data_IF_610731220619
#
_entry.id   IF_610731220619
#
_cell.length_a   1.000
_cell.length_b   1.000
_cell.length_c   1.000
_cell.angle_alpha   90.00
_cell.angle_beta   90.00
_cell.angle_gamma   90.00
#
_symmetry.space_group_name_H-M   'P 1'
#
loop_
_entity.id
_entity.type
_entity.pdbx_description
1 polymer ?
#
# COMPACT_ATOMS: atom_id res chain seq x y z
N UNK A 1 20.56 1.49 -36.67
CA UNK A 1 20.39 1.75 -35.02
C UNK A 1 18.90 1.62 -34.42
N UNK A 2 18.31 1.60 -35.17
CA UNK A 2 16.99 1.89 -34.56
C UNK A 2 16.26 -0.13 -33.63
N UNK A 3 17.13 -1.03 -34.41
CA UNK A 3 16.96 -2.35 -33.75
C UNK A 3 18.60 -2.08 -33.37
N UNK A 4 18.75 -2.41 -32.02
CA UNK A 4 20.28 -2.80 -31.28
C UNK A 4 20.35 -4.16 -30.77
N UNK A 5 21.37 -4.83 -30.98
CA UNK A 5 21.93 -5.42 -30.58
C UNK A 5 22.65 -6.04 -29.15
N UNK A 6 21.21 -5.60 -28.36
CA UNK A 6 20.59 -5.92 -27.00
C UNK A 6 19.10 -5.89 -26.84
N UNK A 7 19.44 -7.12 -25.58
CA UNK A 7 17.61 -7.53 -25.06
C UNK A 7 17.34 -6.31 -24.32
N UNK A 8 16.15 -5.83 -24.53
CA UNK A 8 15.70 -4.48 -23.78
C UNK A 8 14.63 -5.38 -22.68
N UNK A 9 13.92 -4.63 -21.74
CA UNK A 9 13.21 -5.22 -20.87
C UNK A 9 11.17 -5.58 -22.16
N UNK A 10 10.87 -6.82 -22.01
CA UNK A 10 9.84 -6.93 -22.45
C UNK A 10 10.57 -7.34 -23.59
N UNK A 11 11.60 -7.68 -24.52
CA UNK A 11 11.49 -7.77 -25.97
C UNK A 11 11.87 -9.38 -25.91
N UNK A 12 11.71 -10.04 -27.36
CA UNK A 12 11.42 -11.56 -27.08
C UNK A 12 13.08 -12.25 -27.38
N UNK A 13 12.90 -13.07 -26.61
CA UNK A 13 14.48 -13.91 -26.82
C UNK A 13 14.33 -14.74 -27.60
N UNK A 14 15.48 -15.43 -28.91
CA UNK A 14 15.52 -16.77 -29.45
C UNK A 14 16.19 -17.47 -28.81
N UNK A 15 17.03 -17.04 -27.42
CA UNK A 15 17.84 -18.20 -26.65
C UNK A 15 17.05 -19.09 -25.59
N UNK A 16 16.07 -18.41 -25.19
CA UNK A 16 15.42 -18.80 -23.76
C UNK A 16 14.04 -19.72 -24.66
N UNK A 17 13.31 -20.76 -23.80
CA UNK A 17 12.61 -21.74 -24.34
C UNK A 17 11.39 -20.94 -24.00
N UNK A 18 11.37 -19.98 -23.63
CA UNK A 18 9.86 -19.29 -22.83
C UNK A 18 9.85 -17.99 -23.89
N UNK A 19 10.87 -18.08 -24.60
CA UNK A 19 11.06 -16.54 -26.00
C UNK A 19 10.81 -15.17 -24.70
N UNK A 20 10.92 -15.13 -23.44
CA UNK A 20 11.53 -14.08 -22.61
C UNK A 20 12.80 -13.70 -22.49
N UNK A 21 13.30 -12.51 -22.83
CA UNK A 21 14.74 -11.80 -22.35
C UNK A 21 14.29 -11.88 -20.57
N UNK A 22 13.18 -11.07 -20.26
CA UNK A 22 13.36 -10.85 -18.52
C UNK A 22 13.18 -12.53 -17.97
N UNK A 23 14.10 -12.75 -17.42
CA UNK A 23 14.24 -13.85 -16.69
C UNK A 23 13.45 -13.50 -15.26
N UNK A 24 13.03 -14.48 -15.02
CA UNK A 24 12.14 -15.03 -13.40
C UNK A 24 13.66 -14.86 -12.14
N UNK A 25 13.88 -14.60 -10.96
CA UNK A 25 14.47 -14.47 -10.33
C UNK A 25 14.64 -15.72 -9.46
N UNK A 26 15.57 -16.30 -9.35
CA UNK A 26 15.51 -17.46 -8.34
C UNK A 26 15.19 -17.30 -6.97
N UNK A 27 13.93 -17.98 -6.60
CA UNK A 27 13.52 -18.00 -5.23
C UNK A 27 14.60 -17.62 -3.73
N UNK A 28 13.78 -17.23 -3.45
CA UNK A 28 14.97 -16.61 -2.24
C UNK A 28 15.96 -15.11 -2.27
N UNK A 29 16.15 -15.05 -3.63
CA UNK A 29 16.68 -13.60 -4.04
C UNK A 29 16.19 -12.32 -2.99
N UNK A 30 16.63 -11.66 -2.54
CA UNK A 30 16.94 -10.60 -2.01
C UNK A 30 18.02 -9.36 -2.26
N UNK A 31 17.01 -8.86 -3.59
CA UNK A 31 17.61 -7.19 -3.91
C UNK A 31 18.42 -6.53 -2.61
N UNK A 32 19.46 -6.02 -2.71
CA UNK A 32 20.30 -4.86 -1.81
C UNK A 32 19.86 -3.54 -1.61
N UNK A 33 18.97 -2.77 -0.76
CA UNK A 33 17.89 -2.52 -0.56
C UNK A 33 16.73 -3.02 -0.38
N UNK A 34 15.98 -4.00 -1.05
CA UNK A 34 14.95 -4.67 -0.21
C UNK A 34 15.08 -5.33 0.87
N UNK A 35 15.45 -5.61 1.78
CA UNK A 35 15.34 -6.35 2.71
C UNK A 35 14.54 -5.59 3.41
N UNK A 36 13.17 -6.48 3.94
CA UNK A 36 12.05 -6.33 4.56
C UNK A 36 11.90 -6.38 6.05
N UNK A 37 12.93 -5.10 6.67
CA UNK A 37 12.80 -5.05 8.78
C UNK A 37 11.85 -4.56 9.01
N UNK A 38 10.43 -3.44 8.56
CA UNK A 38 9.42 -3.91 8.90
C UNK A 38 8.51 -4.50 8.79
N UNK A 39 8.34 -5.90 9.43
CA UNK A 39 7.65 -6.70 8.83
C UNK A 39 5.78 -5.99 8.65
N UNK A 40 6.00 -5.22 10.15
CA UNK A 40 4.29 -4.79 9.94
C UNK A 40 4.09 -4.03 8.76
N UNK A 41 4.80 -3.00 8.52
CA UNK A 41 4.66 -2.11 7.40
C UNK A 41 4.62 -3.04 5.98
N UNK A 42 5.28 -4.34 5.65
CA UNK A 42 5.53 -5.42 4.31
C UNK A 42 4.40 -6.16 4.41
N UNK A 43 4.41 -6.45 5.69
CA UNK A 43 3.21 -7.64 5.49
C UNK A 43 1.93 -7.91 6.53
N UNK A 44 1.62 -6.26 7.09
CA UNK A 44 0.42 -6.26 7.62
C UNK A 44 -0.03 -7.23 8.77
N UNK A 45 1.18 -8.05 9.48
CA UNK A 45 0.95 -9.06 10.68
C UNK A 45 1.66 -8.67 11.36
N UNK A 46 1.29 -8.92 12.67
CA UNK A 46 2.31 -8.96 14.13
C UNK A 46 3.20 -9.76 14.42
N UNK A 47 4.04 -9.39 15.09
CA UNK A 47 5.17 -10.40 15.19
C UNK A 47 5.05 -12.12 15.90
N UNK A 48 3.58 -12.05 16.31
CA UNK A 48 3.57 -13.61 16.78
C UNK A 48 2.70 -13.93 14.90
N UNK A 49 2.13 -13.40 14.36
CA UNK A 49 0.97 -13.44 13.35
C UNK A 49 2.12 -13.75 11.72
N UNK A 50 3.51 -13.93 11.90
CA UNK A 50 4.55 -13.74 11.36
C UNK A 50 4.72 -15.05 10.83
N UNK A 51 5.08 -15.97 12.30
CA UNK A 51 5.55 -17.15 12.30
C UNK A 51 4.90 -18.05 11.92
N UNK A 52 3.47 -17.10 11.92
CA UNK A 52 2.27 -18.08 10.95
C UNK A 52 2.34 -17.71 9.57
N UNK A 53 3.41 -18.11 8.97
CA UNK A 53 3.48 -16.91 7.39
C UNK A 53 2.41 -17.66 6.39
N UNK A 54 1.21 -18.23 7.14
CA UNK A 54 -0.19 -18.77 6.13
C UNK A 54 -0.30 -17.23 5.52
N UNK A 55 -0.77 -16.84 3.99
CA UNK A 55 -1.49 -15.62 4.07
C UNK A 55 -2.90 -16.09 3.77
N UNK A 56 -3.38 -14.57 4.34
CA UNK A 56 -5.29 -14.90 4.81
C UNK A 56 -5.15 -16.06 5.93
N UNK A 57 -5.17 -15.39 6.85
CA UNK A 57 -5.08 -16.26 8.49
C UNK A 57 -6.84 -16.81 8.49
N UNK A 58 -7.24 -17.47 8.57
CA UNK A 58 -8.66 -18.01 8.45
C UNK A 58 -8.92 -17.53 9.76
N UNK A 59 -10.30 -16.00 9.44
CA UNK A 59 -10.63 -15.55 10.65
C UNK A 59 -11.69 -16.67 11.13
N UNK A 60 -11.51 -16.84 12.54
CA UNK A 60 -12.30 -17.88 13.53
C UNK A 60 -13.71 -17.24 13.26
N UNK A 61 -14.87 -17.71 13.15
CA UNK A 61 -16.02 -17.60 13.25
C UNK A 61 -16.33 -17.95 15.15
N UNK A 62 -16.43 -16.90 15.85
CA UNK A 62 -17.28 -16.88 16.82
C UNK A 62 -18.71 -16.43 16.96
N UNK A 63 -19.55 -17.42 17.46
CA UNK A 63 -20.88 -16.91 17.91
C UNK A 63 -21.40 -16.04 19.23
N UNK A 64 -21.95 -14.97 18.76
CA UNK A 64 -22.40 -13.83 20.13
C UNK A 64 -23.52 -14.45 21.02
N UNK A 65 -23.60 -14.28 21.91
CA UNK A 65 -25.15 -14.51 22.55
C UNK A 65 -26.41 -14.26 22.06
N UNK A 66 -26.42 -13.94 20.98
CA UNK A 66 -27.50 -13.69 20.58
C UNK A 66 -27.67 -14.51 19.04
N UNK A 67 -26.78 -15.53 19.13
CA UNK A 67 -26.83 -16.24 17.66
C UNK A 67 -26.16 -16.00 16.32
N UNK A 68 -25.27 -14.98 16.38
CA UNK A 68 -25.00 -14.26 15.34
C UNK A 68 -23.71 -14.80 15.25
N UNK A 69 -22.97 -14.84 14.03
CA UNK A 69 -21.54 -15.36 13.69
C UNK A 69 -20.89 -13.87 13.26
N UNK A 70 -20.14 -14.33 14.84
CA UNK A 70 -18.80 -12.93 14.54
C UNK A 70 -17.91 -13.49 14.22
N UNK A 71 -17.49 -12.99 13.03
CA UNK A 71 -15.36 -13.12 12.82
C UNK A 71 -15.07 -13.00 13.27
N UNK A 72 -14.85 -12.53 14.81
CA UNK A 72 -13.77 -11.76 16.19
C UNK A 72 -12.51 -11.83 16.03
N UNK A 73 -11.45 -12.70 15.23
CA UNK A 73 -10.49 -13.49 15.31
C UNK A 73 -9.68 -13.21 14.23
N UNK A 74 -9.03 -12.27 13.99
CA UNK A 74 -8.27 -12.14 12.94
C UNK A 74 -6.70 -11.93 13.52
N UNK A 75 -6.38 -13.43 14.20
CA UNK A 75 -5.47 -13.84 14.96
C UNK A 75 -3.99 -13.31 14.27
N UNK A 76 -3.12 -12.48 14.58
CA UNK A 76 -1.42 -12.47 14.38
C UNK A 76 -1.84 -11.35 12.82
N UNK A 77 -2.62 -10.40 12.98
CA UNK A 77 -2.61 -9.18 11.98
C UNK A 77 -2.89 -7.77 12.60
N UNK A 78 -1.96 -6.94 12.08
CA UNK A 78 -2.04 -5.29 13.14
C UNK A 78 -3.38 -4.59 12.65
N UNK A 79 -4.15 -4.40 14.23
CA UNK A 79 -5.52 -3.91 14.02
C UNK A 79 -5.16 -1.82 13.62
N UNK A 80 -3.99 -1.82 14.13
CA UNK A 80 -3.73 -0.14 13.65
C UNK A 80 -2.96 -0.10 12.17
N UNK A 81 -2.40 1.57 11.72
CA UNK A 81 -2.00 1.52 10.81
C UNK A 81 -0.56 1.93 10.94
N UNK A 82 0.48 1.17 10.36
CA UNK A 82 1.82 1.10 10.78
C UNK A 82 2.93 2.68 10.24
N UNK A 83 2.02 3.06 9.60
CA UNK A 83 2.05 4.73 8.98
C UNK A 83 0.91 5.80 9.47
N UNK A 84 1.56 6.80 9.52
CA UNK A 84 0.77 7.84 10.11
C UNK A 84 -0.57 8.15 9.18
N UNK A 85 -2.04 8.08 9.10
CA UNK A 85 -2.86 8.44 8.02
C UNK A 85 -3.47 10.09 8.12
N UNK A 86 -2.51 10.29 7.15
CA UNK A 86 -3.17 11.76 6.64
C UNK A 86 -3.89 12.33 5.69
N UNK A 87 -4.52 13.20 5.28
CA UNK A 87 -5.20 13.68 4.09
C UNK A 87 -4.84 12.99 2.92
N UNK A 88 -3.22 13.41 2.59
CA UNK A 88 -2.15 13.00 1.57
C UNK A 88 -2.08 11.25 1.32
N UNK A 89 -2.39 10.60 2.49
CA UNK A 89 -2.49 9.20 2.18
C UNK A 89 -3.95 8.84 1.99
N UNK A 90 -4.90 9.11 2.37
CA UNK A 90 -6.19 9.02 1.89
C UNK A 90 -6.57 9.36 0.35
N UNK A 91 -5.62 10.85 -0.11
CA UNK A 91 -5.78 11.12 -1.30
C UNK A 91 -5.05 9.55 -2.27
N UNK A 92 -3.86 9.58 -2.03
CA UNK A 92 -2.93 8.56 -2.41
C UNK A 92 -3.81 7.45 -2.30
N UNK A 93 -4.45 6.75 -1.67
CA UNK A 93 -5.55 5.94 -1.31
C UNK A 93 -6.69 5.79 -2.27
N UNK A 94 -7.27 7.42 -2.46
CA UNK A 94 -8.45 7.13 -3.23
C UNK A 94 -8.02 6.67 -4.79
N UNK A 95 -6.30 7.81 -5.43
CA UNK A 95 -6.36 7.59 -6.73
C UNK A 95 -5.64 5.82 -7.11
N UNK A 96 -5.31 4.94 -6.53
CA UNK A 96 -4.91 4.12 -6.02
C UNK A 96 -5.53 2.89 -5.90
N UNK A 97 -7.11 3.43 -5.56
CA UNK A 97 -8.29 2.33 -5.48
C UNK A 97 -8.96 2.44 -6.47
N UNK A 98 -9.05 3.56 -7.26
CA UNK A 98 -9.89 3.86 -8.85
C UNK A 98 -9.25 3.41 -9.91
N UNK A 99 -7.97 3.17 -9.58
CA UNK A 99 -6.90 2.51 -10.78
C UNK A 99 -7.44 0.79 -10.70
N UNK A 100 -6.96 -0.23 -9.19
CA UNK A 100 -7.15 -1.24 -9.11
C UNK A 100 -8.09 -1.91 -8.56
N UNK A 101 -8.98 -0.99 -7.67
CA UNK A 101 -9.87 -1.58 -7.14
C UNK A 101 -11.73 -1.38 -7.51
N UNK A 102 -11.77 -0.36 -8.32
CA UNK A 102 -12.93 0.56 -8.18
C UNK A 102 -13.76 -0.83 -9.54
N UNK A 103 -12.85 -1.39 -10.12
CA UNK A 103 -13.64 -2.15 -11.30
C UNK A 103 -14.33 -3.22 -10.54
N UNK A 104 -13.93 -3.77 -9.70
CA UNK A 104 -14.77 -4.85 -8.81
C UNK A 104 -15.61 -4.68 -7.83
N UNK A 105 -14.56 -3.93 -7.06
CA UNK A 105 -15.60 -3.39 -5.68
C UNK A 105 -16.36 -2.19 -5.95
N UNK A 106 -16.48 -1.19 -7.08
CA UNK A 106 -17.04 -0.55 -7.22
C UNK A 106 -16.96 1.01 -6.46
N UNK A 107 -17.87 2.38 -6.41
CA UNK A 107 -17.04 3.30 -6.21
C UNK A 107 -17.05 3.38 -4.78
N UNK A 108 -18.25 2.90 -3.83
CA UNK A 108 -18.66 3.19 -2.32
C UNK A 108 -18.24 2.07 -2.23
N UNK A 109 -17.20 0.80 -2.64
CA UNK A 109 -16.88 -0.41 -1.68
C UNK A 109 -18.19 -1.37 -1.58
N UNK A 110 -19.31 -1.41 -2.23
CA UNK A 110 -20.53 -2.26 -2.62
C UNK A 110 -19.86 -3.53 -3.21
N UNK A 111 -18.97 -4.24 -3.87
CA UNK A 111 -18.93 -4.84 -4.63
C UNK A 111 -19.39 -4.91 -6.16
N UNK A 112 -20.03 -3.76 -6.38
CA UNK A 112 -21.04 -3.81 -7.62
C UNK A 112 -20.07 -3.02 -8.71
N UNK A 113 -19.36 -3.51 -8.87
CA UNK A 113 -17.95 -2.85 -9.95
C UNK A 113 -18.16 -2.76 -11.33
N UNK A 114 -17.98 -2.61 -12.57
CA UNK A 114 -18.14 -2.79 -13.74
C UNK A 114 -18.23 -4.33 -13.96
N UNK A 115 -16.85 -4.97 -13.85
CA UNK A 115 -17.19 -6.01 -14.02
C UNK A 115 -18.01 -7.27 -13.61
N UNK A 116 -18.46 -7.09 -12.69
CA UNK A 116 -19.46 -7.79 -11.77
C UNK A 116 -20.64 -7.56 -12.53
N UNK A 117 -21.26 -6.56 -12.79
CA UNK A 117 -22.00 -6.29 -13.84
C UNK A 117 -21.85 -7.25 -15.19
N UNK A 118 -21.05 -7.87 -15.28
CA UNK A 118 -20.69 -8.48 -16.54
C UNK A 118 -20.36 -9.91 -16.53
N UNK A 119 -20.58 -10.50 -15.16
CA UNK A 119 -21.06 -12.07 -14.45
C UNK A 119 -19.50 -12.53 -13.91
N UNK A 120 -18.96 -11.27 -13.63
CA UNK A 120 -18.12 -11.87 -12.61
C UNK A 120 -18.54 -12.32 -11.15
N UNK A 121 -17.79 -12.82 -10.31
CA UNK A 121 -18.39 -12.91 -9.18
C UNK A 121 -18.52 -11.74 -7.95
N UNK A 122 -19.11 -11.37 -7.33
CA UNK A 122 -19.67 -10.00 -6.26
C UNK A 122 -18.59 -10.34 -5.50
N UNK A 123 -17.51 -9.58 -5.04
CA UNK A 123 -16.90 -9.24 -3.90
C UNK A 123 -17.43 -8.96 -3.02
N UNK A 124 -17.66 -9.24 -1.24
CA UNK A 124 -17.71 -8.71 -0.63
C UNK A 124 -17.93 -7.14 -0.27
N UNK A 125 -19.42 -6.63 -0.17
CA UNK A 125 -19.10 -4.69 0.41
C UNK A 125 -18.45 -4.82 1.56
N UNK A 126 -17.72 -3.70 1.51
CA UNK A 126 -16.99 -3.17 2.87
C UNK A 126 -17.52 -2.74 4.02
N UNK A 127 -18.78 -2.92 3.71
CA UNK A 127 -19.78 -2.58 4.67
C UNK A 127 -20.57 -3.15 5.55
N UNK A 128 -20.00 -4.40 5.51
CA UNK A 128 -20.49 -5.78 6.18
C UNK A 128 -20.04 -5.29 7.88
N UNK A 129 -20.43 -5.98 8.69
CA UNK A 129 -19.92 -6.03 10.03
C UNK A 129 -18.59 -6.70 10.21
N UNK A 130 -18.37 -7.76 9.43
CA UNK A 130 -17.18 -8.51 9.56
C UNK A 130 -16.24 -7.75 9.09
N UNK A 131 -16.47 -7.13 7.95
CA UNK A 131 -14.88 -6.26 7.29
C UNK A 131 -15.13 -4.39 7.99
N UNK A 132 -15.92 -4.24 8.56
CA UNK A 132 -15.88 -3.59 9.45
C UNK A 132 -14.88 -3.45 10.60
N UNK A 133 -14.82 -4.74 10.98
CA UNK A 133 -14.48 -4.57 12.78
C UNK A 133 -13.24 -5.77 12.33
N UNK A 134 -12.95 -6.05 11.12
CA UNK A 134 -11.63 -6.79 10.59
C UNK A 134 -10.40 -6.09 10.66
N UNK A 135 -9.02 -6.02 11.22
CA UNK A 135 -8.05 -5.29 11.51
C UNK A 135 -7.35 -4.77 9.65
N UNK A 136 -6.58 -3.60 10.01
CA UNK A 136 -6.32 -3.05 8.97
C UNK A 136 -5.42 -3.99 7.96
N UNK A 137 -4.94 -4.83 9.02
CA UNK A 137 -3.75 -5.41 8.10
C UNK A 137 -4.81 -7.04 7.56
N UNK A 138 -5.78 -7.27 7.67
CA UNK A 138 -6.70 -7.98 6.80
C UNK A 138 -6.16 -7.55 5.49
N UNK A 139 -6.75 -6.50 5.06
CA UNK A 139 -6.99 -5.92 3.95
C UNK A 139 -5.27 -5.67 2.87
N UNK A 140 -4.66 -5.25 3.95
CA UNK A 140 -3.48 -5.33 3.04
C UNK A 140 -2.42 -6.98 3.29
N UNK A 141 -3.30 -7.61 3.45
CA UNK A 141 -2.58 -9.19 3.54
C UNK A 141 -3.70 -9.65 2.24
N UNK A 142 -5.01 -9.33 2.19
CA UNK A 142 -5.76 -9.35 0.82
C UNK A 142 -5.10 -8.94 -0.37
N UNK A 143 -4.90 -7.07 -0.71
CA UNK A 143 -4.28 -6.89 -1.39
C UNK A 143 -3.07 -7.64 -2.06
N UNK A 144 -1.96 -7.82 -0.85
CA UNK A 144 -0.87 -8.83 -1.10
C UNK A 144 -0.89 -10.03 -1.76
N UNK A 145 -1.89 -10.68 -1.09
CA UNK A 145 -1.72 -12.44 -1.24
C UNK A 145 -2.54 -12.82 -2.31
N UNK A 146 -3.90 -11.94 -2.88
CA UNK A 146 -5.38 -12.59 -3.16
C UNK A 146 -6.16 -12.79 -2.24
N UNK A 147 -7.38 -13.37 -2.87
CA UNK A 147 -8.23 -14.31 -1.09
C UNK A 147 -9.63 -14.51 -2.11
N UNK A 148 -9.72 -15.72 -2.57
CA UNK A 148 -10.60 -16.45 -3.22
C UNK A 148 -10.41 -16.08 -4.67
N UNK A 149 -11.36 -15.22 -4.99
CA UNK A 149 -11.54 -15.27 -6.06
C UNK A 149 -11.04 -13.92 -6.74
N UNK A 150 -10.12 -13.08 -5.65
CA UNK A 150 -9.13 -11.97 -6.16
C UNK A 150 -7.98 -12.72 -5.93
N UNK A 151 -7.23 -11.97 -7.07
CA UNK A 151 -5.57 -12.30 -7.52
C UNK A 151 -4.74 -11.24 -6.80
N UNK A 152 -3.65 -11.78 -6.47
CA UNK A 152 -2.53 -10.73 -5.95
C UNK A 152 -2.35 -10.13 -6.39
N UNK A 153 -2.75 -8.22 -5.91
CA UNK A 153 -1.87 -7.03 -6.43
C UNK A 153 0.02 -7.16 -5.95
N UNK A 154 0.39 -7.81 -5.41
CA UNK A 154 1.29 -7.41 -5.32
C UNK A 154 2.67 -6.91 -5.98
N UNK A 155 2.43 -7.66 -6.93
CA UNK A 155 3.57 -6.77 -8.57
C UNK A 155 3.13 -5.67 -9.07
N UNK A 156 1.73 -5.26 -8.89
CA UNK A 156 1.05 -3.74 -9.61
C UNK A 156 1.20 -3.22 -8.30
N UNK A 157 0.94 -3.15 -6.94
CA UNK A 157 0.83 -2.24 -6.37
C UNK A 157 1.78 -2.15 -4.93
N UNK A 158 2.35 -1.41 -5.10
CA UNK A 158 3.56 -1.06 -4.03
C UNK A 158 3.38 -1.05 -2.25
N UNK A 159 3.85 -1.70 -1.58
CA UNK A 159 3.87 -1.45 -0.27
C UNK A 159 2.79 -0.39 0.64
N UNK A 160 3.49 0.64 0.32
CA UNK A 160 3.49 2.28 0.84
C UNK A 160 1.51 2.29 0.04
N UNK A 161 1.46 2.16 -1.18
CA UNK A 161 0.60 1.93 -2.26
C UNK A 161 -0.49 1.18 -1.74
N UNK A 162 -0.54 0.24 -0.77
CA UNK A 162 -1.36 -0.83 -0.34
C UNK A 162 -2.14 -0.38 0.93
N UNK A 163 -1.28 0.29 1.79
CA UNK A 163 -1.66 0.88 2.92
C UNK A 163 -2.07 2.10 2.95
N UNK A 164 -2.32 2.82 1.69
CA UNK A 164 -3.12 4.19 0.90
C UNK A 164 -4.58 3.81 0.69
N UNK A 165 -4.54 2.66 0.07
CA UNK A 165 -5.75 1.70 -0.37
C UNK A 165 -6.39 1.62 0.92
N UNK A 166 -5.79 0.67 1.60
CA UNK A 166 -6.76 0.36 3.22
C UNK A 166 -7.20 1.47 3.55
N UNK A 167 -6.66 2.78 3.91
CA UNK A 167 -7.18 3.89 4.49
C UNK A 167 -7.92 4.64 3.91
N UNK A 168 -8.04 4.57 2.44
CA UNK A 168 -9.02 5.30 1.96
C UNK A 168 -10.29 4.36 1.72
N UNK A 169 -10.13 2.95 2.33
CA UNK A 169 -11.28 1.67 2.33
C UNK A 169 -11.79 2.10 3.85
N UNK A 170 -11.13 2.55 4.53
CA UNK A 170 -11.90 2.96 5.77
C UNK A 170 -12.80 4.43 5.75
N UNK A 171 -12.29 4.91 5.04
CA UNK A 171 -12.62 6.33 4.81
C UNK A 171 -13.98 5.97 3.70
N UNK A 172 -14.48 5.00 2.73
CA UNK A 172 -15.41 4.36 2.54
C UNK A 172 -16.38 3.88 3.63
N UNK A 173 -16.07 3.23 4.51
CA UNK A 173 -16.84 2.61 5.28
C UNK A 173 -16.98 3.89 6.21
N UNK A 174 -16.39 4.88 6.53
CA UNK A 174 -17.30 6.09 7.36
C UNK A 174 -18.05 6.44 6.58
N UNK A 175 -17.79 6.69 5.44
CA UNK A 175 -19.07 7.42 4.62
C UNK A 175 -20.68 7.03 4.21
N UNK A 176 -20.37 5.32 4.27
CA UNK A 176 -21.54 5.11 4.37
C UNK A 176 -22.17 4.51 5.72
N UNK A 177 -21.03 4.52 7.08
CA UNK A 177 -22.19 4.96 8.38
C UNK A 177 -21.10 5.64 8.69
N UNK A 178 -21.36 7.42 9.25
CA UNK A 178 -20.43 8.37 9.57
C UNK A 178 -20.44 8.10 11.19
N UNK A 179 -21.45 7.42 11.80
CA UNK A 179 -21.45 6.64 13.19
C UNK A 179 -21.05 5.85 13.31
N UNK A 180 -19.86 4.98 12.95
CA UNK A 180 -19.42 3.93 12.87
C UNK A 180 -18.05 4.20 13.28
N UNK A 181 -17.26 3.18 14.39
CA UNK A 181 -15.94 3.81 15.14
C UNK A 181 -15.03 2.73 13.48
N UNK A 182 -14.46 3.80 13.48
CA UNK A 182 -13.22 4.17 12.15
C UNK A 182 -12.12 3.64 12.72
N UNK A 183 -11.35 2.36 12.38
CA UNK A 183 -10.47 1.67 12.27
C UNK A 183 -9.27 2.65 11.42
N UNK A 184 -9.17 3.99 12.21
CA UNK A 184 -7.80 4.87 11.25
C UNK A 184 -6.99 5.56 12.55
N UNK A 185 -6.36 4.73 13.68
CA UNK A 185 -5.51 4.96 14.21
C UNK A 185 -4.48 4.81 13.88
N UNK A 186 -3.34 5.15 13.88
CA UNK A 186 -1.60 4.80 13.66
C UNK A 186 -0.91 4.94 14.85
N UNK A 187 -0.38 3.59 14.67
CA UNK A 187 0.56 3.33 15.99
C UNK A 187 1.77 4.40 15.85
N UNK A 188 1.53 5.28 16.56
CA UNK A 188 3.12 5.91 17.00
C UNK A 188 4.39 4.97 17.09
N UNK A 189 5.00 4.94 16.24
CA UNK A 189 6.12 4.24 16.52
C UNK A 189 6.95 5.64 16.16
N UNK A 190 7.33 6.21 17.61
CA UNK A 190 8.17 7.28 17.64
C UNK A 190 9.30 6.50 17.36
N UNK A 191 10.51 7.06 16.41
CA UNK A 191 11.98 7.12 15.98
C UNK A 191 12.86 6.00 17.17
N UNK A 192 12.40 4.88 16.35
CA UNK A 192 13.78 3.93 17.12
C UNK A 192 14.56 3.39 15.44
N UNK A 193 15.00 4.60 14.92
CA UNK A 193 15.95 3.87 13.76
C UNK A 193 17.32 5.14 14.57
N UNK A 194 18.12 4.45 14.35
CA UNK A 194 19.87 4.72 15.44
C UNK A 194 19.81 6.14 14.75
N UNK A 195 20.20 7.09 15.42
CA UNK A 195 20.76 8.28 15.80
C UNK A 195 22.16 8.50 14.36
N UNK A 196 21.76 8.05 12.76
CA UNK A 196 22.81 8.95 12.29
C UNK A 196 22.37 10.40 11.92
N UNK A 197 23.32 10.63 12.61
CA UNK A 197 23.19 12.43 13.21
C UNK A 197 23.17 13.16 11.63
N UNK A 198 22.71 13.16 11.13
CA UNK A 198 22.60 14.26 9.77
C UNK A 198 23.16 15.25 10.49
N UNK A 199 24.25 16.04 10.32
CA UNK A 199 24.76 17.22 10.90
C UNK A 199 24.58 17.68 9.69
N UNK A 200 24.26 19.35 9.78
CA UNK A 200 24.08 20.23 9.05
C UNK A 200 25.40 20.51 7.96
N UNK A 201 25.77 19.33 7.25
CA UNK A 201 26.76 19.72 5.98
C UNK A 201 26.28 18.93 4.71
N UNK A 202 25.15 19.85 3.52
CA UNK A 202 24.94 19.65 2.54
C UNK A 202 24.14 20.79 2.21
N UNK A 203 23.40 21.78 2.44
CA UNK A 203 22.97 22.70 2.07
C UNK A 203 24.19 23.76 1.23
N UNK A 204 24.28 23.76 0.38
CA UNK A 204 24.86 24.43 -1.23
C UNK A 204 26.07 24.96 -0.40
N UNK A 205 27.23 24.59 -1.70
CA UNK A 205 27.88 25.44 -2.64
C UNK A 205 28.51 24.74 -4.09
N UNK A 206 28.34 25.20 -4.83
CA UNK A 206 28.73 25.30 -6.45
C UNK A 206 27.86 26.14 -7.53
N UNK A 207 27.88 27.15 -8.00
CA UNK A 207 29.20 28.02 -7.28
C UNK A 207 28.47 29.80 -7.40
N UNK A 208 28.98 30.27 -6.52
CA UNK A 208 28.72 31.49 -6.44
C UNK A 208 30.36 32.53 -6.67
N UNK A 209 30.67 32.70 -7.92
CA UNK A 209 31.70 33.85 -8.09
C UNK A 209 31.17 35.32 -7.87
N UNK A 210 31.77 35.79 -6.70
CA UNK A 210 31.49 37.21 -5.92
C UNK A 210 32.57 38.04 -6.93
N UNK A 211 32.06 39.20 -6.88
CA UNK A 211 32.89 40.42 -7.17
C UNK A 211 32.21 41.77 -6.34
N UNK A 212 32.01 42.61 -5.54
CA UNK A 212 32.36 43.78 -5.23
C UNK A 212 31.11 44.69 -5.29
N UNK A 213 30.29 45.36 -4.31
CA UNK A 213 30.20 46.04 -3.52
C UNK A 213 30.04 47.38 -4.11
N UNK A 214 29.18 48.39 -3.77
CA UNK A 214 29.03 49.55 -3.34
C UNK A 214 27.80 50.36 -3.57
N UNK A 215 27.72 51.60 -2.54
CA UNK A 215 26.33 52.13 -1.82
C UNK A 215 25.95 53.59 -2.88
N UNK A 216 25.02 54.12 -2.71
CA UNK A 216 24.44 55.69 -2.86
C UNK A 216 23.37 55.79 -4.25
N UNK A 217 22.00 55.85 -3.75
CA UNK A 217 21.29 56.83 -4.40
C UNK A 217 21.44 57.84 -5.31
N UNK A 218 20.26 58.20 -5.60
CA UNK A 218 19.91 59.38 -6.38
C UNK A 218 19.73 59.20 -8.10
N UNK A 219 18.37 59.65 -8.79
CA UNK A 219 18.43 59.89 -9.90
C UNK A 219 17.00 59.67 -10.95
N UNK A 220 16.25 60.36 -11.13
CA UNK A 220 15.20 59.99 -12.25
C UNK A 220 15.51 60.25 -13.70
N UNK A 221 14.55 60.65 -14.67
CA UNK A 221 14.37 60.51 -16.14
C UNK A 221 14.93 59.65 -16.51
N UNK A 222 13.95 59.22 -17.46
CA UNK A 222 12.84 59.69 -18.62
C UNK A 222 11.83 58.81 -18.25
#
# INVERSE_FOLDING_TARGET
MQDQPRYKAHKKSDFFRDGKAMRELPEGTVPRGFLREDKAFYTGKTDAGQNNAAPNPAATPATDAAGNTLVTDFSGLISEFPVPVTEELVDRGEQRYKVFCIVCHGPVGNGDGMIVKRGFSKPPTYNDDRLRNAPVGHFYDVITNGQGKMNSYASQVPPADRWAIVAYIRTLQISQNPNGSAQMTSTNRATNSNTQTMTSDNLSNGSNTAVATDANTVGGVR
#
